data_IF_271701206147
#
_entry.id   IF_271701206147
#
_cell.length_a   1.000
_cell.length_b   1.000
_cell.length_c   1.000
_cell.angle_alpha   90.00
_cell.angle_beta   90.00
_cell.angle_gamma   90.00
#
_symmetry.space_group_name_H-M   'P 1'
#
loop_
_entity.id
_entity.type
_entity.pdbx_description
1 polymer ?
#
# COMPACT_ATOMS: atom_id res chain seq x y z
N UNK A 1 15.12 20.21 41.00
CA UNK A 1 14.08 20.54 40.70
C UNK A 1 14.01 20.54 38.76
N UNK A 2 13.14 19.44 38.43
CA UNK A 2 12.96 19.13 36.72
C UNK A 2 12.08 20.30 36.87
N UNK A 3 12.98 20.51 34.93
CA UNK A 3 12.35 22.05 34.76
C UNK A 3 10.89 21.31 34.11
N UNK A 4 10.03 21.62 34.40
CA UNK A 4 8.79 21.88 33.30
C UNK A 4 8.70 22.99 31.69
N UNK A 5 8.23 22.20 30.92
CA UNK A 5 8.73 23.12 29.70
C UNK A 5 7.17 23.50 29.15
N UNK A 6 6.64 24.65 29.28
CA UNK A 6 5.07 24.90 28.50
C UNK A 6 5.51 25.98 27.46
N UNK A 7 4.78 25.85 26.25
CA UNK A 7 4.33 26.94 25.19
C UNK A 7 3.06 27.90 25.65
N UNK A 8 3.55 28.77 26.20
CA UNK A 8 2.84 29.88 26.94
C UNK A 8 2.91 31.03 25.47
N UNK A 9 3.96 31.39 24.82
CA UNK A 9 3.89 32.44 23.69
C UNK A 9 3.62 32.01 21.91
N UNK A 10 2.74 32.51 21.62
CA UNK A 10 2.15 31.81 20.60
C UNK A 10 1.82 33.11 19.40
N UNK A 11 2.39 33.18 17.97
CA UNK A 11 1.76 34.27 17.03
C UNK A 11 0.46 33.63 16.61
N UNK A 12 -0.39 34.62 16.02
CA UNK A 12 -2.03 34.04 15.75
C UNK A 12 -1.80 34.99 14.62
N UNK A 13 -2.96 34.76 13.23
CA UNK A 13 -3.24 35.37 11.96
C UNK A 13 -4.58 34.43 11.51
N UNK A 14 -4.81 35.41 10.92
CA UNK A 14 -5.93 35.16 10.42
C UNK A 14 -5.93 35.35 8.28
N UNK A 15 -6.74 34.41 8.19
CA UNK A 15 -6.87 34.35 7.01
C UNK A 15 -6.35 35.27 5.51
N UNK A 16 -6.48 36.45 6.14
CA UNK A 16 -6.24 37.95 5.03
C UNK A 16 -4.94 37.96 4.93
N UNK A 17 -4.03 38.45 6.59
CA UNK A 17 -2.54 38.32 6.86
C UNK A 17 -2.14 36.68 6.12
N UNK A 18 -2.85 35.72 5.95
CA UNK A 18 -2.09 34.25 5.36
C UNK A 18 -1.91 35.15 4.04
N UNK A 19 -2.73 35.36 3.70
CA UNK A 19 -2.80 35.22 2.16
C UNK A 19 -1.39 36.84 1.63
N UNK A 20 -1.94 37.96 2.70
CA UNK A 20 -0.45 38.74 2.27
C UNK A 20 0.90 38.44 2.57
N UNK A 21 1.01 37.53 3.60
CA UNK A 21 2.68 36.76 3.86
C UNK A 21 2.39 35.33 3.66
N UNK A 22 2.40 35.00 2.87
CA UNK A 22 2.27 33.65 2.69
C UNK A 22 3.65 32.35 2.92
N UNK A 23 4.56 33.42 3.22
CA UNK A 23 6.15 32.76 3.59
C UNK A 23 6.27 33.54 5.16
N UNK A 24 5.56 33.88 6.01
CA UNK A 24 5.86 34.22 7.34
C UNK A 24 5.88 33.11 8.32
N UNK A 25 7.06 33.34 9.08
CA UNK A 25 7.36 32.51 10.29
C UNK A 25 7.42 32.80 11.32
N UNK A 26 7.43 31.85 12.39
CA UNK A 26 7.48 32.33 13.81
C UNK A 26 9.09 31.52 14.17
N UNK A 27 10.16 32.18 14.24
CA UNK A 27 11.45 31.52 14.83
C UNK A 27 11.88 32.05 16.27
N UNK A 28 11.93 30.57 16.87
CA UNK A 28 12.31 30.75 18.30
C UNK A 28 13.00 31.26 19.06
N UNK A 29 14.31 32.04 19.38
CA UNK A 29 15.38 32.22 20.14
C UNK A 29 15.44 32.18 21.20
N UNK A 30 16.95 31.73 21.28
CA UNK A 30 17.93 31.19 22.65
C UNK A 30 17.69 32.26 23.40
N UNK A 31 17.08 31.89 24.75
CA UNK A 31 16.96 32.70 25.98
C UNK A 31 17.99 32.64 26.54
N UNK A 32 18.40 34.07 27.00
CA UNK A 32 19.43 34.57 27.35
C UNK A 32 18.99 34.81 28.89
N UNK A 33 18.62 35.90 29.26
CA UNK A 33 18.39 36.68 30.68
C UNK A 33 16.74 36.37 30.29
N UNK A 34 15.54 36.03 30.22
CA UNK A 34 14.58 35.02 30.58
C UNK A 34 14.27 33.94 30.68
N UNK A 35 13.16 33.86 31.70
CA UNK A 35 12.70 32.56 31.33
C UNK A 35 11.76 31.59 30.29
N UNK A 36 11.50 33.03 29.16
CA UNK A 36 10.61 32.65 28.34
C UNK A 36 11.66 32.83 26.98
N UNK A 37 11.29 32.40 25.99
CA UNK A 37 12.10 32.04 24.46
C UNK A 37 11.52 33.36 23.56
N UNK A 38 11.99 33.85 23.64
CA UNK A 38 12.21 35.30 22.23
C UNK A 38 11.38 34.74 21.29
N UNK A 39 9.96 35.52 20.52
CA UNK A 39 9.38 34.98 19.24
C UNK A 39 9.94 35.77 18.72
N UNK A 40 10.60 36.03 17.14
CA UNK A 40 10.65 36.42 16.13
C UNK A 40 9.69 35.92 15.02
N UNK A 41 8.65 37.19 14.37
CA UNK A 41 7.95 37.12 13.71
C UNK A 41 8.79 37.47 12.50
N UNK A 42 9.23 36.51 11.03
CA UNK A 42 9.94 37.12 10.15
C UNK A 42 8.98 36.73 8.89
N UNK A 43 8.54 38.08 8.51
CA UNK A 43 7.44 38.27 7.22
C UNK A 43 7.94 37.62 5.69
N UNK A 44 9.13 37.76 5.58
CA UNK A 44 9.75 37.70 4.20
C UNK A 44 10.61 36.97 4.73
N UNK A 45 11.03 35.57 5.01
CA UNK A 45 12.08 34.84 5.22
C UNK A 45 12.93 34.70 3.74
N UNK A 46 14.15 34.66 3.67
CA UNK A 46 14.58 34.88 2.15
C UNK A 46 14.29 33.86 1.54
N UNK A 47 13.69 34.19 0.63
CA UNK A 47 13.78 33.61 -0.99
C UNK A 47 14.81 32.50 -1.42
N UNK A 48 14.73 31.22 -0.85
CA UNK A 48 15.88 29.88 -1.22
C UNK A 48 15.28 29.69 -2.11
N UNK A 49 16.45 29.42 -3.00
CA UNK A 49 16.68 29.22 -4.49
C UNK A 49 15.47 27.74 -4.67
N UNK A 50 13.91 28.00 -5.25
CA UNK A 50 12.86 26.79 -5.25
C UNK A 50 13.75 25.80 -6.51
N UNK A 51 14.72 24.73 -5.84
CA UNK A 51 15.11 24.02 -6.94
C UNK A 51 13.81 23.46 -7.83
N UNK A 52 14.17 22.58 -8.81
CA UNK A 52 13.47 21.94 -9.86
C UNK A 52 12.22 21.52 -8.83
N UNK A 53 11.09 22.34 -9.51
CA UNK A 53 9.59 21.42 -9.07
C UNK A 53 9.67 20.37 -9.28
N UNK A 54 9.18 18.94 -8.65
CA UNK A 54 8.61 17.53 -9.38
C UNK A 54 7.46 17.88 -9.99
N UNK A 55 7.47 16.85 -10.88
CA UNK A 55 6.26 16.97 -11.60
C UNK A 55 5.32 16.95 -11.06
N UNK A 56 3.79 17.24 -11.12
CA UNK A 56 2.44 16.84 -10.47
C UNK A 56 1.92 16.67 -11.93
N UNK A 57 0.88 15.71 -12.02
CA UNK A 57 -0.12 15.73 -12.54
C UNK A 57 -1.42 16.62 -12.53
N UNK A 58 -2.08 17.14 -13.64
CA UNK A 58 -3.25 18.70 -12.93
C UNK A 58 -4.29 17.89 -13.70
N UNK A 59 -5.31 17.53 -12.60
CA UNK A 59 -6.45 16.95 -12.93
C UNK A 59 -6.92 17.55 -14.21
N UNK A 60 -6.83 19.16 -14.38
CA UNK A 60 -7.59 19.97 -15.31
C UNK A 60 -7.27 19.47 -16.90
N UNK A 61 -6.36 18.37 -17.12
CA UNK A 61 -5.43 17.83 -18.21
C UNK A 61 -7.18 16.80 -18.88
N UNK A 62 -7.79 15.98 -17.85
CA UNK A 62 -8.47 15.15 -18.50
C UNK A 62 -10.01 16.35 -19.04
N UNK A 63 -10.32 17.22 -18.38
CA UNK A 63 -11.33 18.26 -19.35
C UNK A 63 -11.03 18.50 -20.40
N UNK A 64 -9.94 17.96 -21.29
CA UNK A 64 -9.73 18.21 -23.20
C UNK A 64 -10.18 16.88 -23.28
N UNK A 65 -11.01 16.87 -24.42
CA UNK A 65 -11.80 15.66 -25.14
C UNK A 65 -10.41 15.00 -25.68
N UNK A 66 -9.41 14.91 -26.51
CA UNK A 66 -8.36 14.16 -26.86
C UNK A 66 -7.20 13.82 -25.46
N UNK A 67 -7.78 14.15 -24.07
CA UNK A 67 -6.77 12.99 -23.40
C UNK A 67 -6.01 12.07 -23.03
N UNK A 68 -7.45 11.18 -23.30
CA UNK A 68 -7.20 10.12 -23.37
C UNK A 68 -6.34 9.17 -24.66
N UNK A 69 -6.96 9.90 -25.72
CA UNK A 69 -6.09 9.36 -26.66
C UNK A 69 -4.87 9.74 -26.68
N UNK A 70 -4.54 10.76 -26.47
CA UNK A 70 -3.44 11.12 -25.80
C UNK A 70 -2.14 10.44 -24.91
N UNK A 71 -3.18 10.22 -24.20
CA UNK A 71 -2.18 8.81 -23.07
C UNK A 71 -1.82 7.22 -23.71
N UNK A 72 -3.16 6.90 -24.48
CA UNK A 72 -2.70 5.83 -24.76
C UNK A 72 -2.01 6.06 -26.07
N UNK A 73 -1.74 6.85 -26.96
CA UNK A 73 -0.94 7.42 -28.10
C UNK A 73 0.92 7.10 -27.38
N UNK A 74 0.86 7.97 -25.72
CA UNK A 74 1.98 8.30 -25.91
C UNK A 74 2.90 6.99 -24.68
N UNK A 75 1.71 5.88 -24.43
CA UNK A 75 2.13 5.02 -23.63
C UNK A 75 2.49 3.58 -24.36
N UNK A 76 3.47 3.15 -24.13
CA UNK A 76 4.53 2.39 -24.40
C UNK A 76 4.41 0.99 -23.51
N UNK A 77 3.99 0.07 -23.82
CA UNK A 77 4.02 -1.13 -22.94
C UNK A 77 5.43 -1.88 -22.96
N UNK A 78 6.10 -1.34 -24.37
CA UNK A 78 7.74 -2.29 -24.01
C UNK A 78 8.74 -1.62 -23.25
N UNK A 79 8.77 -0.65 -22.70
CA UNK A 79 9.61 -0.11 -21.75
C UNK A 79 9.32 -0.29 -20.62
N UNK A 80 10.60 -0.20 -19.44
CA UNK A 80 10.96 -0.49 -18.12
C UNK A 80 9.99 0.30 -17.75
N UNK A 81 8.57 0.12 -16.46
CA UNK A 81 8.37 1.47 -16.04
C UNK A 81 8.32 2.72 -15.66
N UNK A 82 9.90 2.77 -15.35
CA UNK A 82 10.60 3.87 -15.22
C UNK A 82 10.57 5.01 -16.04
N UNK A 83 10.95 4.61 -17.11
CA UNK A 83 11.37 5.02 -18.58
C UNK A 83 9.84 5.55 -19.03
N UNK A 84 9.16 4.64 -19.12
CA UNK A 84 7.70 4.97 -19.54
C UNK A 84 7.30 5.85 -18.97
N UNK A 85 7.07 6.15 -17.32
CA UNK A 85 6.50 7.12 -16.64
C UNK A 85 7.64 8.53 -16.57
N UNK A 86 8.56 8.17 -17.47
CA UNK A 86 9.90 9.67 -18.05
C UNK A 86 8.84 10.64 -18.89
N UNK A 87 9.17 9.07 -20.01
CA UNK A 87 8.49 10.31 -21.54
C UNK A 87 7.43 10.09 -21.49
N UNK A 88 6.38 9.81 -20.56
CA UNK A 88 5.35 10.15 -20.12
C UNK A 88 5.22 11.85 -20.02
N UNK A 89 6.18 11.52 -18.88
CA UNK A 89 6.24 13.16 -17.87
C UNK A 89 6.68 13.84 -18.76
N UNK A 90 7.55 14.08 -19.64
CA UNK A 90 8.10 14.94 -20.64
C UNK A 90 6.57 15.24 -21.53
N UNK A 91 6.29 14.46 -22.55
CA UNK A 91 4.84 14.58 -23.43
C UNK A 91 3.96 15.32 -22.52
N UNK A 92 4.04 15.39 -21.02
CA UNK A 92 2.70 16.04 -20.55
C UNK A 92 3.11 17.09 -20.38
N UNK A 93 4.26 17.31 -20.45
CA UNK A 93 4.83 18.66 -19.89
C UNK A 93 4.51 20.01 -21.15
N UNK A 94 5.01 19.31 -22.62
CA UNK A 94 4.79 20.10 -23.85
C UNK A 94 3.45 20.08 -23.91
N UNK A 95 2.85 19.04 -23.96
CA UNK A 95 1.01 19.20 -24.07
C UNK A 95 0.29 20.14 -23.27
N UNK A 96 0.71 20.47 -21.51
CA UNK A 96 0.09 21.31 -21.05
C UNK A 96 0.43 22.93 -21.79
N UNK A 97 1.84 22.58 -21.75
CA UNK A 97 2.26 24.31 -22.35
C UNK A 97 1.35 24.53 -23.92
N UNK A 98 1.42 23.59 -24.45
CA UNK A 98 0.60 23.97 -25.81
C UNK A 98 -1.17 24.12 -25.71
N UNK A 99 -1.62 23.63 -25.12
CA UNK A 99 -3.14 23.08 -24.68
C UNK A 99 -3.95 24.44 -23.83
N UNK A 100 -3.16 23.91 -22.96
CA UNK A 100 -3.48 24.45 -21.63
C UNK A 100 -2.99 26.36 -21.00
N UNK A 101 -1.53 26.14 -21.60
CA UNK A 101 -0.56 27.11 -21.03
C UNK A 101 -1.52 27.85 -19.80
N UNK A 102 -1.25 28.88 -19.72
CA UNK A 102 -1.47 29.94 -18.53
C UNK A 102 -2.89 29.95 -18.37
N UNK A 103 -3.21 29.26 -17.67
CA UNK A 103 -5.20 29.23 -17.35
C UNK A 103 -5.21 30.45 -16.55
N UNK A 104 -4.49 31.23 -15.52
CA UNK A 104 -4.67 32.47 -15.58
C UNK A 104 -4.70 34.08 -16.43
N UNK A 105 -3.48 34.18 -17.16
CA UNK A 105 -3.20 34.61 -18.55
C UNK A 105 -4.24 34.31 -18.67
N UNK A 106 -5.07 33.47 -19.22
CA UNK A 106 -6.10 33.23 -20.58
C UNK A 106 -7.68 33.98 -19.63
N UNK A 107 -7.59 33.51 -18.31
CA UNK A 107 -8.53 34.60 -17.74
C UNK A 107 -8.68 35.52 -18.16
N UNK A 108 -7.84 36.46 -17.60
CA UNK A 108 -7.49 37.75 -17.58
C UNK A 108 -7.36 38.28 -18.55
N UNK A 109 -7.58 37.64 -19.83
CA UNK A 109 -7.36 38.23 -21.04
C UNK A 109 -8.90 38.12 -21.64
N UNK A 110 -9.43 37.06 -21.10
CA UNK A 110 -11.11 36.68 -21.76
C UNK A 110 -11.79 37.70 -21.01
N UNK A 111 -12.02 38.25 -19.93
CA UNK A 111 -12.52 39.01 -18.93
C UNK A 111 -12.00 40.67 -19.38
N UNK A 112 -10.92 41.25 -19.75
CA UNK A 112 -10.73 42.34 -20.32
C UNK A 112 -11.58 42.14 -21.93
N UNK A 113 -11.25 41.03 -22.64
CA UNK A 113 -12.46 41.12 -23.85
C UNK A 113 -13.45 41.34 -23.67
N UNK A 114 -14.51 40.43 -22.31
CA UNK A 114 -15.90 40.92 -22.40
C UNK A 114 -16.06 42.34 -21.41
N UNK A 115 -15.35 42.79 -20.57
CA UNK A 115 -15.36 44.14 -20.42
C UNK A 115 -15.24 45.37 -22.07
N UNK A 116 -14.12 44.45 -22.85
CA UNK A 116 -14.22 45.66 -23.66
C UNK A 116 -15.50 45.34 -24.33
N UNK A 117 -16.15 44.85 -24.81
CA UNK A 117 -17.53 44.58 -25.32
C UNK A 117 -18.61 45.38 -24.52
N UNK A 118 -18.70 45.11 -23.64
CA UNK A 118 -19.89 45.28 -22.53
C UNK A 118 -19.51 47.18 -22.43
N UNK A 119 -18.10 47.63 -22.67
CA UNK A 119 -17.80 49.31 -22.65
C UNK A 119 -17.94 49.99 -24.61
N UNK A 120 -18.46 48.83 -25.22
CA UNK A 120 -18.52 49.55 -26.32
C UNK A 120 -19.66 50.14 -26.92
N UNK A 121 -20.09 51.14 -27.29
CA UNK A 121 -21.17 52.39 -27.83
C UNK A 121 -22.76 51.28 -28.52
N UNK A 122 -22.23 50.00 -29.08
CA UNK A 122 -23.01 49.38 -29.69
C UNK A 122 -23.25 47.88 -29.33
N UNK A 123 -23.19 48.27 -27.74
CA UNK A 123 -23.19 46.97 -26.90
C UNK A 123 -24.86 46.87 -26.87
N UNK A 124 -25.39 45.39 -27.28
CA UNK A 124 -26.69 45.07 -27.34
C UNK A 124 -27.69 45.46 -28.50
N UNK A 125 -26.99 45.82 -29.52
CA UNK A 125 -27.27 46.61 -30.92
C UNK A 125 -26.72 45.89 -31.70
N UNK A 126 -25.43 45.16 -31.33
CA UNK A 126 -24.39 44.25 -32.96
C UNK A 126 -25.11 42.78 -32.54
N UNK A 127 -25.32 42.04 -33.34
CA UNK A 127 -25.28 40.63 -33.14
C UNK A 127 -23.83 39.63 -33.20
N UNK A 128 -23.09 40.42 -34.09
CA UNK A 128 -21.26 39.70 -33.78
C UNK A 128 -21.02 40.06 -32.34
N UNK A 129 -21.39 41.03 -31.84
CA UNK A 129 -20.51 41.54 -30.48
C UNK A 129 -21.49 40.76 -29.45
N UNK A 130 -23.34 40.08 -29.95
CA UNK A 130 -23.56 39.42 -28.35
C UNK A 130 -23.40 37.82 -29.18
N UNK A 131 -22.75 37.44 -30.36
CA UNK A 131 -22.10 35.94 -30.46
C UNK A 131 -20.89 36.22 -29.65
N UNK A 132 -19.89 37.20 -30.35
CA UNK A 132 -19.00 37.08 -29.62
C UNK A 132 -18.61 36.81 -27.92
N UNK A 133 -19.31 37.60 -27.13
CA UNK A 133 -19.78 37.72 -25.86
C UNK A 133 -20.09 36.38 -25.46
N UNK A 134 -21.18 35.77 -25.82
CA UNK A 134 -21.50 34.20 -25.62
C UNK A 134 -20.32 33.41 -25.89
N UNK A 135 -19.70 33.39 -26.91
CA UNK A 135 -18.72 32.53 -27.04
C UNK A 135 -17.33 32.84 -25.72
N UNK A 136 -17.18 33.75 -25.44
CA UNK A 136 -15.93 34.04 -24.50
C UNK A 136 -16.28 33.92 -23.16
N UNK A 137 -17.73 33.50 -23.07
CA UNK A 137 -18.49 33.48 -21.62
C UNK A 137 -18.48 31.90 -21.93
N UNK A 138 -18.46 30.90 -22.66
CA UNK A 138 -18.68 29.80 -22.99
C UNK A 138 -16.88 29.48 -22.62
N UNK A 139 -15.99 30.39 -22.93
CA UNK A 139 -14.77 29.87 -23.09
C UNK A 139 -14.45 30.21 -21.39
N UNK A 140 -14.59 31.07 -21.07
CA UNK A 140 -14.45 31.78 -19.23
C UNK A 140 -14.88 30.56 -18.49
N UNK A 141 -16.43 30.04 -19.09
CA UNK A 141 -16.82 29.07 -18.61
C UNK A 141 -15.72 27.74 -17.94
N UNK A 142 -15.07 27.24 -19.39
CA UNK A 142 -14.44 26.27 -19.12
C UNK A 142 -13.17 26.17 -18.55
N UNK A 143 -12.42 27.60 -18.19
CA UNK A 143 -11.38 28.22 -17.90
C UNK A 143 -11.58 28.32 -16.40
N UNK A 144 -12.66 28.35 -15.77
CA UNK A 144 -13.08 28.87 -14.63
C UNK A 144 -12.75 27.41 -14.12
N UNK A 145 -13.94 26.33 -14.90
CA UNK A 145 -13.32 25.39 -13.89
C UNK A 145 -12.25 24.44 -14.00
N UNK A 146 -11.65 24.59 -14.81
CA UNK A 146 -10.12 24.20 -14.99
C UNK A 146 -9.30 24.68 -13.35
N UNK A 147 -9.54 26.09 -13.89
CA UNK A 147 -8.73 27.04 -12.11
C UNK A 147 -9.35 26.34 -10.97
N UNK A 148 -11.35 25.57 -11.02
CA UNK A 148 -10.98 25.23 -9.99
C UNK A 148 -10.70 23.97 -9.18
N UNK A 149 -10.76 22.70 -10.21
CA UNK A 149 -9.97 21.63 -10.31
C UNK A 149 -8.36 21.53 -9.85
N UNK A 150 -7.89 22.70 -10.79
CA UNK A 150 -6.26 23.21 -10.25
C UNK A 150 -6.17 23.16 -8.44
N UNK A 151 -7.04 23.96 -8.39
CA UNK A 151 -7.07 24.48 -6.37
C UNK A 151 -7.68 23.51 -5.63
N UNK A 152 -9.00 22.52 -6.30
CA UNK A 152 -9.18 21.60 -5.74
C UNK A 152 -8.22 20.38 -5.27
N UNK A 153 -7.37 20.25 -6.43
CA UNK A 153 -6.36 19.63 -6.92
C UNK A 153 -4.88 19.86 -5.73
N UNK A 154 -4.86 21.10 -5.74
CA UNK A 154 -3.86 21.76 -4.36
C UNK A 154 -4.03 21.85 -3.26
N UNK A 155 -5.29 21.86 -2.97
CA UNK A 155 -5.86 21.65 -1.64
C UNK A 155 -6.32 20.29 -0.54
N UNK A 156 -6.51 19.25 -1.77
CA UNK A 156 -6.29 17.67 -1.13
C UNK A 156 -7.91 17.70 -0.85
N UNK A 157 -8.44 18.65 -0.57
CA UNK A 157 -9.72 18.47 -0.13
C UNK A 157 -11.09 17.66 -0.66
N UNK A 158 -11.65 16.70 0.02
CA UNK A 158 -12.67 15.76 -0.67
C UNK A 158 -13.99 16.27 -0.80
N UNK A 159 -14.47 17.25 -0.24
CA UNK A 159 -15.87 17.52 0.12
C UNK A 159 -15.99 19.24 -0.26
N UNK A 160 -16.92 19.33 -0.82
CA UNK A 160 -17.49 20.97 -1.39
C UNK A 160 -18.43 21.24 -0.59
N UNK A 161 -18.42 22.23 0.16
CA UNK A 161 -19.95 22.70 0.63
C UNK A 161 -20.47 23.36 -0.21
N UNK A 162 -21.46 23.63 -1.04
CA UNK A 162 -21.91 24.72 -2.27
C UNK A 162 -21.50 25.96 -2.13
N UNK A 163 -20.35 26.56 -3.39
CA UNK A 163 -20.99 28.35 -2.83
C UNK A 163 -19.38 28.42 -3.46
N UNK A 164 -19.13 29.17 -4.46
CA UNK A 164 -18.73 29.87 -5.19
C UNK A 164 -16.92 29.28 -5.74
N UNK A 165 -17.09 29.32 -7.44
CA UNK A 165 -15.94 29.45 -8.01
C UNK A 165 -14.93 29.90 -7.92
N UNK A 166 -13.33 29.39 -7.16
CA UNK A 166 -12.31 29.89 -6.86
C UNK A 166 -12.25 30.23 -5.29
N UNK A 167 -13.01 29.86 -4.47
CA UNK A 167 -13.18 29.78 -3.03
C UNK A 167 -11.76 30.64 -2.31
N UNK A 168 -11.75 31.54 -1.90
CA UNK A 168 -10.48 31.63 -0.77
C UNK A 168 -10.08 30.74 -0.16
N UNK A 169 -10.98 30.20 0.60
CA UNK A 169 -10.94 28.85 0.95
C UNK A 169 -9.95 28.21 0.90
N UNK A 170 -9.51 27.43 -0.64
CA UNK A 170 -8.69 26.51 -1.37
C UNK A 170 -7.52 27.20 -1.30
N UNK A 171 -7.54 28.49 -1.61
CA UNK A 171 -6.01 29.21 -1.07
C UNK A 171 -5.30 28.90 0.10
N UNK A 172 -6.00 29.75 1.07
CA UNK A 172 -5.94 29.39 2.73
C UNK A 172 -5.70 28.15 2.65
N UNK A 173 -6.44 27.33 2.62
CA UNK A 173 -6.41 25.59 3.27
C UNK A 173 -4.29 25.37 2.14
N UNK A 174 -4.45 25.62 1.20
CA UNK A 174 -3.17 25.40 0.22
C UNK A 174 -1.78 25.99 0.33
N UNK A 175 -2.22 26.90 1.35
CA UNK A 175 -0.90 27.71 2.34
C UNK A 175 -0.80 27.35 3.15
N UNK A 176 -1.82 26.88 3.93
CA UNK A 176 -1.68 25.97 5.43
C UNK A 176 -0.72 25.11 5.23
N UNK A 177 -1.22 23.90 4.08
CA UNK A 177 -0.74 22.73 3.76
C UNK A 177 0.19 23.01 3.55
N UNK A 178 0.85 23.80 2.18
CA UNK A 178 2.81 24.12 1.83
C UNK A 178 3.20 24.48 2.91
N UNK A 179 2.74 25.40 4.12
CA UNK A 179 3.42 25.46 5.44
C UNK A 179 4.18 23.89 5.66
N UNK A 180 2.59 23.57 6.45
CA UNK A 180 2.60 22.35 7.16
C UNK A 180 3.89 21.00 6.65
N UNK A 181 3.70 21.08 5.52
CA UNK A 181 4.76 20.29 4.61
C UNK A 181 5.53 20.91 4.13
N UNK A 182 6.40 22.14 4.60
CA UNK A 182 7.49 23.04 4.53
C UNK A 182 8.49 22.09 5.43
N UNK A 183 9.58 21.06 4.85
CA UNK A 183 10.68 21.17 6.42
C UNK A 183 11.65 21.87 5.93
N UNK A 184 12.00 22.86 7.43
CA UNK A 184 12.88 23.59 7.24
C UNK A 184 14.35 23.39 7.85
N UNK A 185 14.04 22.20 8.91
CA UNK A 185 15.43 21.88 9.41
C UNK A 185 14.98 20.59 9.56
N UNK A 186 16.45 19.59 9.56
CA UNK A 186 16.45 18.49 10.11
C UNK A 186 16.95 18.20 11.13
N UNK A 187 17.25 17.31 12.02
CA UNK A 187 18.11 17.30 13.50
C UNK A 187 18.75 15.84 12.85
N UNK A 188 20.34 16.43 12.91
CA UNK A 188 21.25 15.21 12.46
C UNK A 188 20.88 14.20 14.06
N UNK A 189 21.67 13.17 13.94
CA UNK A 189 22.23 12.31 14.68
C UNK A 189 23.28 12.59 15.74
N UNK A 190 23.70 13.29 15.76
CA UNK A 190 24.32 14.13 17.21
C UNK A 190 23.81 15.27 17.83
N UNK A 191 22.63 15.54 17.60
CA UNK A 191 21.95 15.91 17.96
C UNK A 191 21.87 18.03 17.62
N UNK A 192 22.66 18.13 16.08
CA UNK A 192 22.69 19.05 15.83
C UNK A 192 21.38 19.45 14.77
N UNK A 193 21.24 20.70 14.83
CA UNK A 193 19.92 21.22 14.06
C UNK A 193 20.75 22.07 11.91
N UNK A 194 20.22 21.08 10.99
CA UNK A 194 21.31 21.39 10.14
C UNK A 194 20.24 22.20 8.84
N UNK A 195 19.86 22.87 8.54
CA UNK A 195 18.89 24.00 8.23
C UNK A 195 19.37 24.33 6.26
N UNK A 196 20.49 23.45 5.85
CA UNK A 196 20.85 23.95 4.35
C UNK A 196 20.11 22.50 3.70
N UNK A 197 20.03 23.85 2.59
CA UNK A 197 18.77 22.42 1.63
C UNK A 197 19.54 21.17 0.53
N UNK A 198 20.86 21.34 0.87
CA UNK A 198 20.81 20.20 -0.34
C UNK A 198 21.83 19.16 0.63
N UNK A 199 22.33 19.68 2.04
CA UNK A 199 22.31 18.20 3.00
C UNK A 199 21.09 17.99 3.22
N UNK A 200 20.27 18.84 3.64
CA UNK A 200 18.56 18.31 3.78
C UNK A 200 18.07 17.02 2.99
N UNK A 201 18.48 17.30 1.48
CA UNK A 201 18.14 16.16 0.32
C UNK A 201 19.18 14.92 0.90
N UNK A 202 20.26 15.43 1.26
CA UNK A 202 21.31 14.35 1.03
C UNK A 202 21.05 13.38 2.31
N UNK A 203 20.60 13.98 3.84
CA UNK A 203 19.88 13.74 5.03
C UNK A 203 18.86 12.77 4.64
N UNK A 204 18.04 13.08 3.78
CA UNK A 204 16.22 12.41 3.52
C UNK A 204 16.93 10.79 2.70
N UNK A 205 17.89 11.43 1.08
CA UNK A 205 18.06 9.86 0.72
C UNK A 205 18.41 8.80 1.50
N UNK A 206 19.66 9.21 1.99
CA UNK A 206 20.81 8.42 2.98
C UNK A 206 19.48 8.07 3.65
N UNK A 207 18.84 8.55 4.80
CA UNK A 207 18.21 7.74 5.32
C UNK A 207 16.60 6.54 4.78
N UNK A 208 16.49 6.97 3.61
CA UNK A 208 15.88 6.13 3.23
C UNK A 208 16.02 5.24 2.30
N UNK A 209 17.42 5.12 1.48
CA UNK A 209 18.20 4.26 1.49
C UNK A 209 18.56 3.16 2.62
N UNK A 210 19.09 3.88 3.39
CA UNK A 210 19.42 3.03 4.33
C UNK A 210 18.28 2.33 4.67
N UNK A 211 16.88 2.91 5.09
CA UNK A 211 16.01 2.03 5.63
C UNK A 211 14.84 0.83 4.65
N UNK A 212 15.63 1.38 3.25
CA UNK A 212 15.01 0.31 2.41
C UNK A 212 15.82 -0.54 1.87
N UNK A 213 17.38 -0.57 2.42
CA UNK A 213 18.56 -1.81 2.45
C UNK A 213 17.98 -3.32 3.05
N UNK A 214 18.69 -3.99 2.29
CA UNK A 214 18.48 -4.83 3.61
C UNK A 214 19.33 -5.21 4.32
N UNK A 215 18.70 -5.46 5.83
CA UNK A 215 19.69 -5.72 6.93
C UNK A 215 20.03 -6.69 6.99
N UNK A 216 20.81 -6.88 7.20
CA UNK A 216 22.32 -7.83 7.27
C UNK A 216 22.14 -8.07 9.09
N UNK A 217 21.43 -8.46 9.43
CA UNK A 217 21.53 -8.64 10.67
C UNK A 217 22.10 -9.98 10.94
N UNK A 218 23.44 -9.88 12.27
CA UNK A 218 24.37 -10.85 13.06
C UNK A 218 23.14 -11.52 14.19
N UNK A 219 23.03 -13.10 13.96
CA UNK A 219 22.27 -13.43 15.04
C UNK A 219 22.82 -13.88 16.26
N UNK A 220 22.06 -14.25 17.23
CA UNK A 220 22.49 -14.11 18.38
C UNK A 220 21.83 -15.59 18.88
N UNK A 221 22.44 -16.80 19.25
CA UNK A 221 22.41 -17.79 19.78
C UNK A 221 20.96 -18.17 20.33
N UNK A 222 20.59 -19.38 20.06
CA UNK A 222 19.38 -19.68 20.86
C UNK A 222 19.64 -21.20 20.86
N UNK A 223 19.73 -21.91 21.73
CA UNK A 223 19.65 -23.54 21.87
C UNK A 223 18.60 -24.48 21.78
N UNK A 224 18.38 -25.47 20.66
CA UNK A 224 17.01 -26.31 20.74
C UNK A 224 17.61 -27.93 20.93
N UNK A 225 17.12 -28.55 21.36
CA UNK A 225 16.31 -29.74 21.32
C UNK A 225 15.40 -30.02 20.70
N UNK A 226 15.64 -31.19 20.16
CA UNK A 226 14.77 -32.52 19.18
C UNK A 226 13.99 -31.65 18.01
N UNK A 227 14.08 -32.41 16.65
CA UNK A 227 12.99 -33.54 16.29
C UNK A 227 13.96 -34.29 15.33
N UNK A 228 15.16 -35.03 14.85
CA UNK A 228 15.66 -36.08 14.64
C UNK A 228 16.01 -36.58 15.76
N UNK A 229 16.14 -38.43 15.55
CA UNK A 229 17.40 -38.84 16.39
C UNK A 229 18.48 -38.24 15.80
N UNK A 230 19.36 -38.02 17.11
CA UNK A 230 20.58 -37.67 16.94
C UNK A 230 21.36 -38.58 16.37
N UNK A 231 21.91 -37.94 15.28
CA UNK A 231 23.03 -38.91 14.56
C UNK A 231 24.51 -39.07 15.84
N UNK A 232 24.83 -40.07 15.58
CA UNK A 232 25.90 -40.99 16.63
C UNK A 232 26.69 -40.10 16.76
N UNK A 233 28.02 -39.15 17.05
CA UNK A 233 28.93 -38.14 16.94
C UNK A 233 30.04 -39.20 16.60
N UNK A 234 30.07 -40.75 16.42
CA UNK A 234 31.43 -40.76 15.32
C UNK A 234 30.68 -40.88 13.88
N UNK A 235 29.65 -41.08 13.38
CA UNK A 235 28.50 -41.14 12.21
C UNK A 235 28.55 -39.33 11.66
N UNK A 236 28.52 -38.56 12.86
CA UNK A 236 28.32 -37.29 12.90
C UNK A 236 29.89 -36.67 12.17
N UNK A 237 30.76 -36.85 12.82
CA UNK A 237 32.14 -36.62 12.63
C UNK A 237 32.59 -37.11 11.36
N UNK A 238 32.19 -38.49 10.43
CA UNK A 238 32.52 -39.34 9.73
C UNK A 238 31.72 -37.71 8.54
N UNK A 239 30.40 -37.63 8.65
CA UNK A 239 30.02 -36.77 7.64
C UNK A 239 30.38 -35.50 7.54
N UNK A 240 30.70 -35.11 8.42
CA UNK A 240 31.34 -34.06 8.52
C UNK A 240 33.11 -33.65 7.77
N UNK A 241 33.77 -34.65 8.07
CA UNK A 241 34.49 -34.93 7.08
C UNK A 241 35.05 -35.64 5.93
N UNK A 242 33.69 -36.03 5.87
CA UNK A 242 34.03 -36.72 3.86
C UNK A 242 32.86 -35.38 3.32
N UNK A 243 32.10 -34.68 3.81
CA UNK A 243 31.47 -33.39 3.44
C UNK A 243 32.08 -32.39 3.14
N UNK A 244 32.59 -31.91 4.45
CA UNK A 244 34.07 -30.85 4.91
C UNK A 244 32.86 -29.50 5.07
N UNK A 245 31.82 -29.97 5.51
CA UNK A 245 30.57 -29.18 5.92
C UNK A 245 30.77 -29.05 7.61
N UNK A 246 31.10 -27.72 8.06
CA UNK A 246 30.54 -27.51 9.30
C UNK A 246 29.16 -27.83 9.99
N UNK A 247 29.43 -28.71 11.07
CA UNK A 247 28.50 -28.83 12.07
C UNK A 247 27.70 -27.32 12.37
N UNK A 248 26.24 -27.43 12.82
CA UNK A 248 25.97 -26.37 12.72
C UNK A 248 24.57 -26.48 13.93
N UNK A 249 24.42 -25.79 14.94
CA UNK A 249 23.74 -26.43 16.20
C UNK A 249 22.72 -25.92 16.19
N UNK A 250 22.41 -24.87 15.13
CA UNK A 250 21.02 -24.01 14.50
C UNK A 250 21.36 -23.82 13.26
N UNK A 251 20.06 -24.33 12.52
CA UNK A 251 19.60 -23.57 10.81
C UNK A 251 18.91 -21.98 10.60
N UNK A 252 19.45 -21.86 11.76
CA UNK A 252 18.94 -20.22 12.06
C UNK A 252 17.92 -19.55 10.77
N UNK A 253 18.02 -18.15 9.78
CA UNK A 253 17.34 -17.65 8.96
C UNK A 253 17.81 -18.14 7.67
N UNK A 254 16.98 -18.44 6.86
CA UNK A 254 16.90 -18.48 5.44
C UNK A 254 16.02 -18.26 4.75
N UNK A 255 16.45 -17.26 3.64
CA UNK A 255 15.72 -16.50 2.97
C UNK A 255 14.34 -15.55 3.30
N UNK A 256 14.67 -15.40 4.56
CA UNK A 256 13.84 -13.90 5.78
C UNK A 256 13.42 -14.82 6.67
N UNK A 257 12.86 -16.31 6.26
CA UNK A 257 12.17 -17.28 7.43
C UNK A 257 12.85 -17.23 8.29
N UNK A 258 12.53 -17.72 9.80
CA UNK A 258 13.63 -18.32 10.89
C UNK A 258 13.41 -20.17 10.67
N UNK A 259 14.18 -21.07 10.12
CA UNK A 259 14.32 -22.60 10.17
C UNK A 259 14.27 -22.59 12.08
N UNK A 260 13.17 -22.44 12.76
CA UNK A 260 12.69 -23.17 14.18
C UNK A 260 12.53 -24.64 14.20
N UNK A 261 12.89 -25.13 14.70
CA UNK A 261 11.97 -26.44 15.00
C UNK A 261 11.53 -26.90 16.24
N UNK A 262 11.15 -25.77 17.22
CA UNK A 262 9.95 -25.75 18.37
C UNK A 262 8.98 -25.31 17.86
N UNK A 263 7.78 -25.81 18.84
CA UNK A 263 6.27 -24.62 18.69
C UNK A 263 6.65 -23.62 18.34
N UNK A 264 5.85 -23.49 17.55
CA UNK A 264 6.12 -21.45 17.47
C UNK A 264 5.44 -21.23 18.36
N UNK A 265 6.48 -20.29 18.75
CA UNK A 265 6.14 -19.18 20.35
C UNK A 265 5.66 -18.24 19.61
N UNK A 266 5.21 -17.08 20.27
CA UNK A 266 4.78 -15.54 20.10
C UNK A 266 6.52 -14.67 19.69
N UNK A 267 7.19 -15.22 20.86
CA UNK A 267 8.91 -14.65 20.00
C UNK A 267 9.32 -15.14 19.18
N UNK A 268 9.09 -15.60 18.00
CA UNK A 268 9.49 -15.83 17.05
C UNK A 268 9.25 -15.12 16.06
N UNK A 269 7.57 -14.73 16.39
CA UNK A 269 7.33 -13.24 15.48
C UNK A 269 7.79 -11.88 15.79
N UNK A 270 8.77 -11.82 16.91
CA UNK A 270 9.06 -10.72 17.45
C UNK A 270 10.10 -9.78 16.35
N UNK A 271 10.84 -10.78 16.08
CA UNK A 271 11.50 -9.96 14.71
C UNK A 271 11.12 -9.14 13.71
N UNK A 272 9.88 -10.12 13.28
CA UNK A 272 8.70 -9.74 12.07
C UNK A 272 8.08 -8.73 12.72
N UNK A 273 7.65 -8.22 13.67
CA UNK A 273 6.91 -7.34 14.48
C UNK A 273 7.56 -5.78 14.38
N UNK A 274 9.08 -6.17 14.78
CA UNK A 274 10.04 -4.89 15.04
C UNK A 274 10.12 -4.45 13.86
N UNK A 275 9.83 -5.41 12.89
CA UNK A 275 10.63 -5.16 11.56
C UNK A 275 9.61 -4.24 11.06
N UNK A 276 8.05 -4.79 11.16
CA UNK A 276 6.55 -4.10 10.98
C UNK A 276 6.81 -2.77 11.47
N UNK A 277 7.07 -2.41 12.50
CA UNK A 277 7.05 -1.36 13.78
C UNK A 277 8.47 -0.68 13.07
N UNK A 278 9.85 -0.83 12.73
CA UNK A 278 10.63 0.14 12.70
C UNK A 278 10.40 0.84 11.04
N UNK A 279 9.68 0.04 10.16
CA UNK A 279 9.25 0.57 9.02
C UNK A 279 8.26 1.35 8.87
N UNK A 280 7.65 1.79 9.76
CA UNK A 280 6.65 2.82 10.39
C UNK A 280 6.91 3.78 10.78
N UNK A 281 8.29 4.20 11.40
CA UNK A 281 8.77 5.20 11.86
C UNK A 281 7.91 6.78 12.23
N UNK A 282 7.43 7.21 13.45
CA UNK A 282 6.61 7.70 13.29
C UNK A 282 6.45 9.25 13.06
N UNK A 283 7.54 9.67 12.03
CA UNK A 283 7.17 10.98 11.28
C UNK A 283 6.56 10.53 9.70
N UNK A 284 7.00 9.82 9.65
CA UNK A 284 6.21 9.12 8.19
C UNK A 284 4.96 9.13 7.72
N UNK A 285 4.35 8.97 8.64
CA UNK A 285 2.49 9.56 9.48
C UNK A 285 2.52 10.85 9.04
N UNK A 286 3.39 12.06 9.64
CA UNK A 286 2.86 13.37 9.72
C UNK A 286 3.09 13.76 8.20
N UNK A 287 3.58 13.09 7.35
CA UNK A 287 3.86 13.72 5.97
C UNK A 287 3.32 13.22 5.28
N UNK A 288 2.49 12.08 5.26
CA UNK A 288 1.74 11.62 4.72
C UNK A 288 -0.21 12.10 4.52
N UNK A 289 -0.43 12.43 3.66
CA UNK A 289 -1.96 12.18 2.84
C UNK A 289 -2.62 10.79 3.98
N UNK A 290 -4.17 10.83 4.13
CA UNK A 290 -4.80 9.32 3.90
C UNK A 290 -4.64 8.61 3.35
N UNK A 291 -4.64 8.66 2.08
CA UNK A 291 -4.51 8.21 0.99
C UNK A 291 -3.03 7.40 0.80
N UNK A 292 -1.86 8.17 0.90
CA UNK A 292 -0.83 7.53 1.28
C UNK A 292 -0.34 6.82 2.34
N UNK A 293 -1.37 7.16 3.13
CA UNK A 293 -1.37 5.94 4.48
C UNK A 293 -1.34 4.76 4.38
N UNK A 294 -2.60 4.87 3.55
CA UNK A 294 -3.32 3.14 3.03
C UNK A 294 -2.36 2.75 2.15
N UNK A 295 -1.95 3.23 0.71
CA UNK A 295 -1.33 2.88 0.11
C UNK A 295 -0.14 2.44 0.83
N UNK A 296 1.04 3.00 1.70
CA UNK A 296 2.07 2.45 2.14
C UNK A 296 1.55 1.02 3.04
N UNK A 297 0.45 1.20 3.80
CA UNK A 297 0.23 0.16 4.69
C UNK A 297 0.10 -0.93 3.78
N UNK A 298 -0.65 -0.96 2.35
CA UNK A 298 -0.91 -1.99 1.61
C UNK A 298 0.37 -2.91 0.77
N UNK A 299 1.00 -1.25 0.59
CA UNK A 299 2.24 -2.09 0.01
C UNK A 299 3.85 -2.46 0.64
N UNK A 300 3.41 -2.03 1.49
CA UNK A 300 4.98 -2.23 2.78
C UNK A 300 4.59 -2.96 4.02
N UNK A 301 3.80 -2.76 4.71
CA UNK A 301 3.19 -3.90 5.97
C UNK A 301 2.39 -4.74 5.42
N UNK A 302 1.39 -4.85 4.55
CA UNK A 302 1.24 -6.29 4.41
C UNK A 302 1.72 -7.26 3.90
N UNK A 303 2.45 -7.31 3.21
CA UNK A 303 3.47 -8.01 2.64
C UNK A 303 4.46 -8.48 3.29
N UNK A 304 5.06 -8.16 4.16
CA UNK A 304 6.03 -8.48 5.01
C UNK A 304 5.87 -9.44 6.19
N UNK A 305 4.35 -10.49 6.07
CA UNK A 305 4.42 -11.45 6.81
C UNK A 305 3.82 -12.52 5.90
N UNK A 306 3.94 -12.15 4.28
CA UNK A 306 3.58 -12.83 3.43
C UNK A 306 4.62 -14.39 3.40
N UNK A 307 5.85 -13.71 3.53
CA UNK A 307 6.94 -14.97 3.40
C UNK A 307 6.55 -16.09 4.83
N UNK A 308 6.42 -15.45 6.06
CA UNK A 308 5.67 -15.91 7.34
C UNK A 308 4.92 -16.87 7.00
N UNK A 309 3.49 -16.73 6.40
CA UNK A 309 2.57 -16.82 6.23
C UNK A 309 2.15 -17.99 5.30
N UNK A 310 3.22 -18.02 3.92
CA UNK A 310 4.04 -18.96 2.95
C UNK A 310 3.96 -20.84 3.68
N UNK A 311 4.71 -20.61 4.65
CA UNK A 311 4.86 -21.69 5.12
C UNK A 311 5.04 -22.46 6.11
N UNK A 312 3.77 -20.97 7.29
CA UNK A 312 3.33 -21.49 8.44
C UNK A 312 2.09 -20.91 8.84
N UNK A 313 1.44 -21.77 10.10
CA UNK A 313 0.57 -20.70 10.18
C UNK A 313 0.35 -20.00 11.09
N UNK A 314 0.85 -18.73 11.14
CA UNK A 314 1.28 -17.55 11.96
C UNK A 314 -0.07 -17.42 13.28
N UNK A 315 0.05 -17.05 14.44
CA UNK A 315 -0.93 -17.23 15.42
C UNK A 315 -1.40 -15.66 15.14
N UNK A 316 -3.00 -16.00 15.42
CA UNK A 316 -3.86 -14.98 15.15
C UNK A 316 -4.15 -13.78 16.20
N UNK A 317 -2.95 -14.03 17.25
CA UNK A 317 -2.61 -12.59 18.18
C UNK A 317 -1.35 -12.38 17.41
N UNK A 318 -0.77 -12.62 16.89
CA UNK A 318 0.16 -11.64 15.66
C UNK A 318 -0.31 -10.96 14.94
N UNK A 319 -1.48 -11.96 14.11
CA UNK A 319 -2.36 -11.01 12.79
C UNK A 319 -2.91 -9.73 13.55
N UNK A 320 -3.36 -10.22 14.72
CA UNK A 320 -4.32 -9.02 15.20
C UNK A 320 -3.44 -7.66 15.32
N UNK A 321 -2.23 -7.84 16.17
CA UNK A 321 -1.42 -7.06 16.47
C UNK A 321 -0.61 -6.46 15.49
N UNK A 322 0.14 -7.05 14.19
CA UNK A 322 -0.09 -6.12 12.63
C UNK A 322 -1.02 -5.13 12.57
N UNK A 323 -2.14 -6.05 12.46
CA UNK A 323 -3.52 -5.09 11.90
C UNK A 323 -3.79 -4.18 12.53
N UNK A 324 -3.53 -4.18 14.31
CA UNK A 324 -3.79 -2.91 15.23
C UNK A 324 -2.59 -1.93 14.56
N UNK A 325 -1.11 -2.29 14.10
CA UNK A 325 -0.21 -1.70 13.75
C UNK A 325 -0.45 -0.66 12.10
N UNK A 326 -1.01 -1.68 11.45
CA UNK A 326 -1.72 -1.08 10.72
C UNK A 326 -3.14 0.27 10.73
N UNK A 327 -3.93 -0.07 11.18
CA UNK A 327 -4.98 1.04 11.68
C UNK A 327 -4.04 1.95 12.41
N UNK A 328 -3.21 1.72 13.31
CA UNK A 328 -2.62 3.39 14.18
C UNK A 328 -1.31 3.52 13.50
N UNK A 329 -1.43 3.16 11.95
CA UNK A 329 -0.78 3.98 11.10
C UNK A 329 -1.77 4.95 9.85
N UNK A 330 -2.65 4.44 9.46
CA UNK A 330 -3.63 4.67 8.60
C UNK A 330 -4.02 6.36 9.48
N UNK A 331 -4.74 5.90 10.54
CA UNK A 331 -5.54 6.97 11.50
C UNK A 331 -4.48 8.20 12.47
N UNK A 332 -3.37 7.49 11.99
CA UNK A 332 -2.23 8.25 12.50
C UNK A 332 -1.69 8.57 14.13
N UNK A 333 -2.30 7.33 14.84
CA UNK A 333 -2.03 7.44 16.07
C UNK A 333 -0.57 7.96 16.37
N UNK A 334 -0.19 8.83 16.94
CA UNK A 334 1.23 9.20 17.42
C UNK A 334 1.72 8.80 18.74
N UNK A 335 2.63 8.62 19.38
CA UNK A 335 3.78 8.22 21.31
C UNK A 335 2.51 9.03 22.02
N UNK A 336 2.23 10.06 21.68
CA UNK A 336 1.43 11.03 22.81
C UNK A 336 0.17 11.36 22.51
N UNK A 337 0.02 11.15 21.39
CA UNK A 337 -2.21 11.04 20.63
C UNK A 337 -2.61 9.69 20.06
N UNK A 338 -3.52 9.62 20.54
CA UNK A 338 -4.19 8.47 19.71
C UNK A 338 -5.64 8.85 18.99
N UNK A 339 -5.58 8.82 17.93
CA UNK A 339 -6.60 9.32 16.87
C UNK A 339 -7.70 8.35 17.38
N UNK A 340 -9.45 8.54 16.90
CA UNK A 340 -10.19 8.53 16.96
C UNK A 340 -10.18 7.36 15.11
N UNK A 341 -10.53 6.26 15.39
CA UNK A 341 -10.55 5.12 14.50
C UNK A 341 -11.82 4.86 13.76
N UNK A 342 -12.51 5.68 12.82
CA UNK A 342 -13.54 6.23 13.05
C UNK A 342 -14.76 4.69 12.09
N UNK A 343 -14.03 3.97 11.64
CA UNK A 343 -14.72 3.05 10.79
C UNK A 343 -13.54 1.41 11.23
N UNK A 344 -14.56 0.71 11.69
CA UNK A 344 -14.06 -0.51 11.80
C UNK A 344 -13.44 -1.55 10.95
N UNK A 345 -12.57 -2.35 11.33
CA UNK A 345 -11.37 -2.85 10.66
C UNK A 345 -12.22 -4.02 9.38
N UNK A 346 -13.77 -4.70 9.96
CA UNK A 346 -14.38 -5.44 9.21
C UNK A 346 -14.61 -4.43 7.92
N UNK A 347 -14.78 -3.43 8.08
CA UNK A 347 -15.27 -2.41 6.86
C UNK A 347 -14.39 -1.90 6.16
N UNK A 348 -13.04 -1.89 6.62
CA UNK A 348 -12.15 -1.33 5.89
C UNK A 348 -11.30 -2.55 5.22
N UNK A 349 -11.62 -3.99 5.48
CA UNK A 349 -11.61 -5.09 5.16
C UNK A 349 -12.34 -5.48 3.79
N UNK A 350 -13.14 -5.17 3.37
CA UNK A 350 -14.16 -5.27 2.42
C UNK A 350 -13.60 -5.07 1.19
N UNK A 351 -13.92 -5.53 0.00
CA UNK A 351 -13.24 -5.36 -1.33
C UNK A 351 -13.73 -3.80 -1.79
N UNK A 352 -13.63 -2.55 -2.53
CA UNK A 352 -13.48 -1.85 -2.90
C UNK A 352 -14.53 -1.28 -3.45
N UNK A 353 -15.48 -2.70 -3.98
CA UNK A 353 -16.76 -2.26 -4.21
C UNK A 353 -17.66 -2.17 -3.73
N UNK A 354 -17.17 -2.99 -2.57
CA UNK A 354 -18.30 -3.01 -1.54
C UNK A 354 -18.15 -1.83 -0.35
N UNK A 355 -17.28 -0.52 -0.91
CA UNK A 355 -17.32 0.20 0.10
C UNK A 355 -16.10 0.15 1.23
N UNK A 356 -15.51 -0.69 0.61
CA UNK A 356 -14.43 -0.79 1.48
C UNK A 356 -13.16 -0.45 1.32
N UNK A 357 -11.56 -0.32 1.67
CA UNK A 357 -10.76 -0.29 1.38
C UNK A 357 -9.89 -1.32 0.71
N UNK A 358 -9.93 -2.68 0.93
CA UNK A 358 -9.79 -3.26 0.05
C UNK A 358 -8.62 -4.13 0.84
N UNK A 359 -8.29 -4.13 2.12
CA UNK A 359 -7.39 -4.89 2.81
C UNK A 359 -7.91 -5.87 3.06
N UNK A 360 -6.48 -7.08 3.44
CA UNK A 360 -7.29 -8.56 3.63
C UNK A 360 -6.77 -8.49 4.96
N UNK A 361 -7.91 -9.52 5.49
CA UNK A 361 -7.87 -9.86 7.30
C UNK A 361 -6.31 -10.64 7.05
N UNK A 362 -5.65 -10.71 7.86
CA UNK A 362 -4.37 -11.28 7.53
C UNK A 362 -4.28 -13.13 8.35
N UNK A 363 -5.01 -13.11 8.94
CA UNK A 363 -6.17 -14.62 8.96
C UNK A 363 -6.52 -14.77 8.17
N UNK A 364 -7.14 -14.45 7.64
CA UNK A 364 -7.80 -15.33 6.13
C UNK A 364 -6.50 -15.29 5.38
N UNK A 365 -5.71 -14.36 5.13
CA UNK A 365 -4.67 -14.45 3.90
C UNK A 365 -3.90 -15.67 4.48
N UNK A 366 -3.83 -15.85 5.57
CA UNK A 366 -2.79 -17.11 6.37
C UNK A 366 -3.47 -18.46 5.53
N UNK A 367 -5.20 -18.29 5.81
CA UNK A 367 -5.87 -19.60 6.03
C UNK A 367 -5.48 -20.15 3.59
N UNK A 368 -5.78 -18.85 3.24
CA UNK A 368 -5.41 -18.93 1.76
C UNK A 368 -4.29 -19.47 1.42
N UNK A 369 -3.23 -19.18 2.35
CA UNK A 369 -1.75 -19.56 1.74
C UNK A 369 -1.80 -20.84 2.47
N UNK A 370 -2.40 -21.54 3.62
CA UNK A 370 -2.19 -22.77 3.84
C UNK A 370 -2.56 -23.83 2.46
N UNK A 371 -4.30 -23.25 2.25
CA UNK A 371 -4.71 -23.73 0.95
C UNK A 371 -3.68 -23.89 -0.20
N UNK A 372 -3.22 -22.91 -0.73
CA UNK A 372 -1.89 -23.02 -1.68
C UNK A 372 -1.54 -23.99 -1.21
N UNK A 373 -0.97 -24.38 -0.08
CA UNK A 373 0.57 -25.38 0.20
C UNK A 373 -0.27 -27.09 0.00
N UNK A 374 -1.46 -26.92 0.03
CA UNK A 374 -2.69 -28.16 0.02
C UNK A 374 -3.29 -28.37 -1.63
N UNK A 375 -3.37 -27.11 -1.78
CA UNK A 375 -3.43 -27.29 -3.80
C UNK A 375 -2.24 -28.08 -4.22
N UNK A 376 -1.04 -27.69 -4.45
CA UNK A 376 0.02 -27.69 -4.80
C UNK A 376 0.55 -29.16 -3.90
N UNK A 377 0.14 -30.08 -3.08
CA UNK A 377 0.38 -31.29 -2.54
C UNK A 377 -0.42 -32.22 -3.42
N UNK A 378 -2.08 -31.39 -3.97
CA UNK A 378 -2.88 -32.19 -4.85
C UNK A 378 -2.36 -32.24 -6.29
N UNK A 379 -1.65 -31.36 -6.52
CA UNK A 379 -1.38 -31.04 -7.95
C UNK A 379 0.41 -31.89 -8.24
N UNK A 380 1.23 -31.51 -7.37
CA UNK A 380 2.15 -32.05 -7.66
C UNK A 380 2.82 -33.39 -7.52
N UNK A 381 2.21 -34.17 -7.33
CA UNK A 381 2.98 -35.32 -6.33
C UNK A 381 3.76 -35.99 -6.98
N UNK A 382 4.17 -35.31 -7.39
CA UNK A 382 6.29 -35.94 -8.32
C UNK A 382 6.83 -35.24 -7.80
N UNK A 383 6.51 -33.98 -7.43
CA UNK A 383 7.60 -32.99 -6.39
C UNK A 383 7.93 -33.63 -5.48
N UNK A 384 9.50 -33.80 -5.27
CA UNK A 384 10.07 -34.25 -3.73
C UNK A 384 9.49 -34.30 -2.42
N UNK A 385 9.37 -32.38 -2.48
CA UNK A 385 8.61 -32.21 -1.52
C UNK A 385 7.09 -32.62 -0.85
N UNK A 386 6.24 -32.86 -1.74
CA UNK A 386 5.01 -33.83 -1.97
C UNK A 386 5.46 -35.13 -1.70
N UNK A 387 6.11 -35.84 -2.12
CA UNK A 387 6.53 -37.33 -2.12
C UNK A 387 7.08 -37.29 -0.77
N UNK A 388 7.64 -36.91 -0.33
CA UNK A 388 8.18 -36.67 1.40
C UNK A 388 7.51 -36.23 2.53
N UNK A 389 6.47 -35.37 2.11
CA UNK A 389 4.83 -34.97 3.11
C UNK A 389 4.16 -36.21 2.90
N UNK A 390 4.13 -36.66 1.73
CA UNK A 390 2.89 -38.08 1.56
C UNK A 390 3.40 -38.91 2.55
N UNK A 391 4.96 -39.42 1.75
CA UNK A 391 5.44 -40.93 3.02
C UNK A 391 5.33 -40.70 4.06
N UNK A 392 5.86 -39.36 4.81
CA UNK A 392 5.28 -39.45 6.55
C UNK A 392 4.04 -39.50 6.94
N UNK A 393 3.53 -38.57 6.53
CA UNK A 393 1.91 -38.07 6.50
C UNK A 393 0.94 -38.41 5.87
N UNK A 394 1.07 -38.95 4.61
CA UNK A 394 0.04 -39.29 3.94
C UNK A 394 -0.46 -40.85 4.15
N UNK A 395 0.19 -41.70 4.91
CA UNK A 395 0.14 -42.70 5.64
C UNK A 395 -0.68 -44.16 4.65
N UNK A 396 -0.67 -43.65 3.25
CA UNK A 396 -1.21 -44.10 2.82
C UNK A 396 -2.86 -44.03 2.12
N UNK A 397 -3.59 -42.80 2.82
CA UNK A 397 -4.57 -42.49 2.85
C UNK A 397 -4.70 -41.32 1.38
N UNK A 398 -5.79 -41.42 0.62
CA UNK A 398 -5.88 -40.77 -0.27
C UNK A 398 -6.28 -39.37 -0.09
N UNK A 399 -5.27 -38.39 0.26
CA UNK A 399 -5.66 -36.83 0.59
C UNK A 399 -6.62 -36.58 -0.15
N UNK A 400 -7.17 -36.39 -1.39
CA UNK A 400 -8.24 -36.17 -1.48
C UNK A 400 -9.85 -36.19 -0.59
N UNK A 401 -9.80 -37.23 0.34
CA UNK A 401 -10.75 -37.76 0.70
C UNK A 401 -10.66 -36.83 2.26
N UNK A 402 -9.47 -37.14 2.51
CA UNK A 402 -9.53 -36.04 4.17
C UNK A 402 -7.72 -36.01 4.26
N UNK A 403 -7.35 -35.02 5.23
CA UNK A 403 -6.13 -34.96 5.77
C UNK A 403 -6.08 -34.94 7.61
N UNK A 404 -5.64 -36.45 7.94
CA UNK A 404 -6.29 -36.86 9.11
C UNK A 404 -4.80 -35.94 9.96
N UNK A 405 -4.68 -35.47 11.27
CA UNK A 405 -3.22 -35.44 11.82
C UNK A 405 -3.73 -35.94 13.02
N UNK A 406 -2.11 -36.46 14.00
CA UNK A 406 -1.88 -36.70 14.88
C UNK A 406 -0.95 -36.16 15.52
N UNK A 407 -1.33 -36.01 16.60
CA UNK A 407 -0.37 -34.78 18.23
C UNK A 407 0.57 -34.96 17.91
N UNK A 408 1.24 -35.72 17.44
CA UNK A 408 2.54 -36.18 17.18
C UNK A 408 3.46 -35.54 15.34
N UNK A 409 2.33 -35.26 14.88
CA UNK A 409 2.86 -34.69 13.21
C UNK A 409 3.23 -33.31 13.44
N UNK A 410 3.72 -32.76 12.50
CA UNK A 410 4.53 -31.02 12.03
C UNK A 410 3.14 -30.42 12.81
N UNK A 411 3.54 -29.03 12.98
CA UNK A 411 2.43 -27.62 12.82
C UNK A 411 2.11 -27.69 11.84
N UNK A 412 2.77 -27.65 10.55
CA UNK A 412 2.25 -27.40 9.36
C UNK A 412 1.30 -28.74 8.79
N UNK A 413 1.36 -30.02 9.12
CA UNK A 413 0.69 -30.86 8.74
C UNK A 413 -0.57 -30.35 9.49
N UNK A 414 -0.82 -30.35 10.94
CA UNK A 414 -2.00 -29.85 11.60
C UNK A 414 -2.85 -28.85 11.50
N UNK A 415 -1.96 -27.85 11.22
CA UNK A 415 -2.39 -26.71 10.51
C UNK A 415 -3.05 -26.93 9.08
N UNK A 416 -2.68 -27.57 7.69
CA UNK A 416 -3.25 -27.97 7.06
C UNK A 416 -4.59 -29.16 6.94
N UNK A 417 -4.53 -30.18 8.03
CA UNK A 417 -5.46 -30.74 8.48
C UNK A 417 -7.09 -30.10 8.75
N UNK A 418 -6.42 -28.77 9.64
CA UNK A 418 -7.44 -27.76 9.97
C UNK A 418 -8.18 -27.18 8.87
N UNK A 419 -7.65 -26.87 7.89
CA UNK A 419 -8.14 -25.75 7.09
C UNK A 419 -8.86 -26.83 5.62
N UNK A 420 -8.45 -28.42 5.71
CA UNK A 420 -8.70 -29.21 4.64
C UNK A 420 -10.37 -29.25 4.00
N UNK A 421 -10.74 -28.85 5.17
CA UNK A 421 -12.54 -29.14 5.29
C UNK A 421 -12.81 -28.05 4.30
N UNK A 422 -12.97 -26.61 4.86
CA UNK A 422 -13.55 -25.46 3.99
C UNK A 422 -12.20 -25.75 2.46
N UNK A 423 -11.10 -26.15 2.74
CA UNK A 423 -10.48 -26.15 1.29
C UNK A 423 -11.14 -27.51 0.67
N UNK A 424 -11.83 -28.45 0.56
CA UNK A 424 -12.29 -29.88 -0.07
C UNK A 424 -13.55 -29.10 -0.81
N UNK A 425 -14.59 -28.18 0.32
CA UNK A 425 -15.70 -28.01 0.02
C UNK A 425 -16.01 -26.44 -0.92
N UNK A 426 -14.06 -26.42 -1.32
CA UNK A 426 -14.58 -25.02 -2.23
C UNK A 426 -13.35 -25.54 -4.00
N UNK A 427 -13.46 -26.98 -3.92
CA UNK A 427 -12.48 -26.88 -5.13
C UNK A 427 -13.79 -28.29 -6.11
N UNK A 428 -13.56 -27.79 -6.84
CA UNK A 428 -14.22 -28.54 -7.84
C UNK A 428 -13.17 -30.03 -8.79
N UNK A 429 -13.61 -30.83 -9.14
CA UNK A 429 -12.90 -31.65 -10.06
C UNK A 429 -13.16 -31.63 -11.86
N UNK A 430 -12.63 -31.19 -12.76
CA UNK A 430 -12.76 -30.70 -13.64
C UNK A 430 -12.69 -32.53 -14.87
N UNK A 431 -13.65 -32.95 -15.12
CA UNK A 431 -13.84 -34.12 -15.86
C UNK A 431 -12.83 -34.19 -17.04
N UNK A 432 -11.84 -35.01 -17.27
CA UNK A 432 -10.96 -35.26 -18.19
C UNK A 432 -10.73 -36.88 -18.56
N UNK A 433 -9.45 -37.19 -18.48
CA UNK A 433 -9.08 -38.42 -18.85
C UNK A 433 -9.14 -39.28 -17.78
N UNK A 434 -10.11 -40.39 -18.04
CA UNK A 434 -10.52 -40.95 -16.68
C UNK A 434 -9.66 -41.90 -15.57
N UNK A 435 -8.56 -41.78 -16.31
CA UNK A 435 -7.52 -42.10 -14.88
C UNK A 435 -7.31 -41.82 -13.51
N UNK A 436 -7.58 -40.24 -13.54
CA UNK A 436 -7.57 -39.94 -12.04
C UNK A 436 -8.62 -39.35 -11.33
N UNK A 437 -9.67 -39.45 -11.51
CA UNK A 437 -11.03 -38.75 -10.83
C UNK A 437 -11.80 -40.05 -10.64
N UNK A 438 -12.53 -40.13 -9.58
CA UNK A 438 -13.01 -41.34 -8.88
C UNK A 438 -14.50 -40.79 -9.06
N UNK A 439 -15.52 -41.34 -10.06
CA UNK A 439 -16.55 -40.75 -10.32
C UNK A 439 -17.45 -40.86 -9.25
N UNK A 440 -17.30 -41.87 -8.50
CA UNK A 440 -18.36 -41.73 -7.50
C UNK A 440 -17.96 -40.75 -6.07
N UNK A 441 -16.73 -40.52 -5.75
CA UNK A 441 -16.44 -39.63 -4.76
C UNK A 441 -15.89 -38.24 -4.75
N UNK A 442 -15.06 -38.34 -6.03
CA UNK A 442 -14.44 -36.81 -6.27
C UNK A 442 -15.87 -35.88 -6.70
N UNK A 443 -15.75 -34.30 -6.18
CA UNK A 443 -16.91 -33.48 -6.11
C UNK A 443 -16.25 -32.82 -7.85
N UNK A 444 -17.07 -33.40 -8.89
CA UNK A 444 -17.03 -33.12 -10.23
C UNK A 444 -18.07 -32.39 -11.25
N UNK A 445 -19.14 -32.46 -10.03
CA UNK A 445 -20.58 -31.30 -10.68
C UNK A 445 -20.53 -29.90 -10.02
N UNK A 446 -21.35 -28.92 -10.79
CA UNK A 446 -20.91 -27.45 -10.50
C UNK A 446 -21.89 -27.00 -9.39
N UNK A 447 -23.06 -28.16 -9.41
CA UNK A 447 -23.95 -27.64 -8.84
C UNK A 447 -24.63 -28.97 -8.20
N UNK A 448 -24.97 -29.14 -6.74
CA UNK A 448 -24.97 -29.86 -5.54
C UNK A 448 -25.89 -30.63 -5.41
N UNK A 449 -26.30 -30.91 -6.82
CA UNK A 449 -27.19 -32.40 -7.14
C UNK A 449 -26.23 -33.41 -7.24
N UNK A 450 -26.60 -34.46 -6.50
CA UNK A 450 -26.02 -35.57 -6.11
C UNK A 450 -26.08 -36.67 -7.53
N UNK A 451 -25.37 -37.34 -7.99
CA UNK A 451 -25.33 -38.10 -9.23
C UNK A 451 -26.53 -39.16 -8.94
N UNK A 452 -27.17 -39.51 -7.60
CA UNK A 452 -28.16 -40.74 -7.90
C UNK A 452 -29.42 -39.67 -7.97
N UNK A 453 -29.37 -38.57 -7.79
CA UNK A 453 -30.74 -37.84 -8.40
C UNK A 453 -30.97 -37.78 -9.73
N UNK A 454 -29.19 -37.34 -10.56
CA UNK A 454 -29.23 -37.52 -12.15
C UNK A 454 -29.81 -38.66 -12.96
N UNK A 455 -29.17 -39.69 -12.15
CA UNK A 455 -28.84 -41.47 -12.66
C UNK A 455 -30.91 -41.70 -12.91
N UNK A 456 -31.77 -41.18 -12.00
CA UNK A 456 -33.41 -40.92 -12.40
C UNK A 456 -33.54 -40.68 -14.01
N UNK A 457 -32.88 -39.92 -14.60
CA UNK A 457 -33.03 -38.87 -15.68
C UNK A 457 -32.28 -38.88 -16.81
N UNK A 458 -31.50 -39.82 -17.09
CA UNK A 458 -30.39 -39.59 -17.95
C UNK A 458 -30.40 -40.85 -18.70
N UNK A 459 -31.35 -41.36 -20.27
CA UNK A 459 -30.39 -42.11 -21.22
C UNK A 459 -29.24 -42.17 -21.17
N UNK A 460 -27.93 -43.30 -21.44
CA UNK A 460 -26.82 -43.37 -21.74
C UNK A 460 -26.82 -42.82 -23.37
N UNK A 461 -26.28 -42.26 -23.77
CA UNK A 461 -24.94 -42.54 -25.03
C UNK A 461 -23.77 -42.11 -24.94
N UNK A 462 -22.36 -43.15 -25.03
CA UNK A 462 -21.27 -43.04 -25.00
C UNK A 462 -20.35 -42.14 -25.86
N UNK A 463 -19.38 -41.59 -25.24
CA UNK A 463 -18.03 -41.30 -25.49
C UNK A 463 -17.66 -39.55 -26.15
N UNK A 464 -16.86 -38.91 -25.08
CA UNK A 464 -16.59 -37.86 -25.90
C UNK A 464 -14.69 -37.70 -25.19
N UNK A 465 -13.70 -37.58 -25.45
CA UNK A 465 -12.65 -37.42 -25.04
C UNK A 465 -12.39 -36.28 -24.33
N UNK A 466 -12.01 -35.53 -23.62
CA UNK A 466 -11.19 -34.43 -23.53
C UNK A 466 -9.86 -34.19 -22.01
N UNK A 467 -9.08 -33.80 -22.36
CA UNK A 467 -7.93 -33.50 -21.33
C UNK A 467 -8.09 -32.78 -20.18
N UNK A 468 -7.31 -33.52 -19.04
CA UNK A 468 -7.53 -32.81 -17.77
C UNK A 468 -7.09 -31.26 -17.54
N UNK A 469 -7.81 -30.29 -16.62
CA UNK A 469 -6.67 -29.07 -16.52
C UNK A 469 -7.82 -29.03 -14.77
N UNK A 470 -7.50 -28.89 -13.89
CA UNK A 470 -7.79 -28.39 -12.77
C UNK A 470 -8.42 -26.71 -12.47
N UNK A 471 -9.68 -26.59 -12.66
CA UNK A 471 -9.77 -25.11 -12.70
C UNK A 471 -9.88 -24.38 -11.28
N UNK A 472 -9.71 -23.30 -11.42
CA UNK A 472 -9.60 -22.17 -9.87
C UNK A 472 -10.72 -21.70 -9.72
N UNK A 473 -12.21 -21.89 -9.38
CA UNK A 473 -13.20 -21.13 -8.63
C UNK A 473 -12.48 -19.78 -8.52
N UNK A 474 -13.07 -18.82 -8.61
CA UNK A 474 -12.54 -17.59 -8.12
C UNK A 474 -13.25 -17.68 -6.29
N UNK A 475 -12.00 -17.50 -5.77
CA UNK A 475 -12.02 -17.22 -4.66
C UNK A 475 -12.84 -15.73 -4.59
N UNK A 476 -14.06 -15.64 -4.00
CA UNK A 476 -14.79 -14.37 -4.06
C UNK A 476 -14.34 -14.28 -2.72
N UNK A 477 -14.60 -12.81 -2.39
CA UNK A 477 -13.79 -11.95 -1.30
C UNK A 477 -14.15 -12.78 -0.12
N UNK A 478 -12.88 -12.77 0.79
CA UNK A 478 -13.02 -12.64 2.02
C UNK A 478 -12.25 -12.07 2.87
#
# INVERSE_FOLDING_TARGET
>A
MERVFKRLDRGLANAEWRRRYMNARVDILPRVNSDHHPLLVNLTPGMRLLGERPFRFEVMWKTHPSFNEFIEKTWTNDTPLPRALESLTEALKSWNLEVFGNVFRKKRTILNRLAGIQKAPTYGRNPHLEKLERDLSRELDQILNQEELLWLQKSRQQWIVDGDRNMKFYHTKTAIRRRKNRILKLRRGDGSWCEEQQELKDMAVSFYSSLYKEESTDYLSLDLPISYPNVEERLRNQISNISGFQEQSNLGKYLGAMISDNRKKKDNFKTTLDRVKNKLGGWKMNCLSMAGRITLAKAVISPILNYDMMHTQVPKGICKEVERIQRSFIWGDGRESRKVHAISWETICKPIKEGGLGFRKLSKMNEAFLQKIIWRLVMEKESLWAQVMLSKYGRGQDLRQNILSKQSDSDLWRSLAKVWGFFKDNIEFSIGNRRRIRLWIDPWLKNEEDIFQITSSIKFRPYIPLGITLKKTKFYGV
#
